data_IF_974305078756
#
_entry.id   IF_974305078756
#
_cell.length_a   1.000
_cell.length_b   1.000
_cell.length_c   1.000
_cell.angle_alpha   90.00
_cell.angle_beta   90.00
_cell.angle_gamma   90.00
#
_symmetry.space_group_name_H-M   'P 1'
#
loop_
_entity.id
_entity.type
_entity.pdbx_description
1 polymer ?
#
# COMPACT_ATOMS: atom_id res chain seq x y z
N UNK A 1 10.06 15.99 3.05
CA UNK A 1 10.68 14.36 2.63
C UNK A 1 12.20 14.50 3.79
N UNK A 2 13.23 15.07 3.28
CA UNK A 2 14.01 15.11 4.29
C UNK A 2 14.13 15.39 5.66
N UNK A 3 13.12 16.37 5.70
CA UNK A 3 13.28 16.96 7.44
C UNK A 3 12.15 16.24 8.06
N UNK A 4 11.59 15.12 7.51
CA UNK A 4 10.41 14.21 8.29
C UNK A 4 11.48 12.99 9.01
N UNK A 5 12.14 11.64 7.38
CA UNK A 5 12.69 10.81 7.24
C UNK A 5 13.64 10.83 8.71
N UNK A 6 14.66 11.51 9.16
CA UNK A 6 15.47 11.70 10.40
C UNK A 6 14.16 11.14 11.77
N UNK A 7 13.04 11.11 11.77
CA UNK A 7 12.26 10.75 12.72
C UNK A 7 13.03 9.36 13.58
N UNK A 8 12.83 8.93 14.39
CA UNK A 8 13.41 7.74 15.42
C UNK A 8 12.48 7.10 15.23
N UNK A 9 12.45 5.42 15.11
CA UNK A 9 11.78 4.35 15.69
C UNK A 9 10.62 3.72 14.72
N UNK A 10 11.00 4.54 13.23
CA UNK A 10 10.24 4.29 12.15
C UNK A 10 10.94 3.45 11.45
N UNK A 11 10.78 2.10 11.27
CA UNK A 11 11.71 1.29 10.49
C UNK A 11 11.64 1.09 8.90
N UNK A 12 10.32 1.62 8.29
CA UNK A 12 9.17 1.54 7.19
C UNK A 12 8.96 2.77 6.38
N UNK A 13 8.99 2.84 5.39
CA UNK A 13 8.17 4.42 4.40
C UNK A 13 7.52 3.68 3.44
N UNK A 14 6.16 3.53 3.50
CA UNK A 14 5.46 3.52 2.23
C UNK A 14 5.62 5.15 1.47
N UNK A 15 5.47 4.79 0.14
CA UNK A 15 5.50 5.75 -0.63
C UNK A 15 4.11 5.84 -1.83
N UNK A 16 3.08 6.15 -1.03
CA UNK A 16 1.80 6.06 -1.54
C UNK A 16 0.70 6.93 -1.11
N UNK A 17 -0.17 7.21 -1.54
CA UNK A 17 -1.67 8.22 -1.53
C UNK A 17 -2.95 7.69 -2.43
N UNK A 18 -3.47 8.82 -2.32
CA UNK A 18 -4.69 9.04 -3.44
C UNK A 18 -4.84 9.36 -4.85
N UNK A 19 -3.08 8.93 -5.17
CA UNK A 19 -3.02 9.61 -6.81
C UNK A 19 -1.37 8.99 -6.76
N UNK A 20 -0.69 9.48 -8.53
CA UNK A 20 0.40 8.56 -8.88
C UNK A 20 2.12 8.58 -7.98
N UNK A 21 2.51 7.77 -7.19
CA UNK A 21 3.46 8.65 -7.08
C UNK A 21 4.64 8.50 -8.03
N UNK A 22 4.49 7.44 -8.69
CA UNK A 22 5.49 7.47 -10.35
C UNK A 22 5.47 9.06 -11.00
N UNK A 23 4.32 9.73 -11.16
CA UNK A 23 4.52 11.06 -11.64
C UNK A 23 5.45 12.14 -10.80
N UNK A 24 5.57 11.57 -9.59
CA UNK A 24 6.86 12.68 -8.92
C UNK A 24 8.08 12.81 -9.26
N UNK A 25 9.02 13.83 -10.17
CA UNK A 25 10.33 13.63 -10.30
C UNK A 25 11.37 13.19 -9.76
N UNK A 26 11.22 13.89 -8.31
CA UNK A 26 12.14 13.24 -7.43
C UNK A 26 11.83 12.00 -6.36
N UNK A 27 10.73 11.14 -6.72
CA UNK A 27 10.15 10.01 -6.13
C UNK A 27 11.73 8.99 -5.73
N UNK A 28 12.38 8.75 -6.55
CA UNK A 28 13.69 7.92 -6.45
C UNK A 28 14.72 8.37 -5.75
N UNK A 29 15.03 9.84 -5.66
CA UNK A 29 15.87 10.79 -4.88
C UNK A 29 15.17 10.15 -3.19
N UNK A 30 14.30 10.39 -3.56
CA UNK A 30 13.50 9.87 -1.98
C UNK A 30 13.36 8.90 -1.01
N UNK A 31 13.55 7.96 -2.22
CA UNK A 31 13.54 6.34 -2.12
C UNK A 31 15.54 6.35 -1.70
N UNK A 32 16.07 6.55 -2.29
CA UNK A 32 17.33 6.73 -2.12
C UNK A 32 17.93 6.56 -0.45
N UNK A 33 17.43 8.37 -0.46
CA UNK A 33 17.58 8.88 1.01
C UNK A 33 16.61 7.90 1.97
N UNK A 34 15.77 7.51 1.94
CA UNK A 34 14.83 6.99 3.43
C UNK A 34 15.65 5.44 3.49
N UNK A 35 16.47 4.62 2.43
CA UNK A 35 16.78 3.62 2.53
C UNK A 35 18.60 3.90 2.85
N UNK A 36 18.94 5.10 2.35
CA UNK A 36 20.50 5.57 3.08
C UNK A 36 20.43 5.82 4.22
N UNK A 37 19.21 5.98 4.88
CA UNK A 37 19.02 6.73 6.22
C UNK A 37 18.49 4.96 6.94
N UNK A 38 18.75 4.17 6.75
CA UNK A 38 18.17 2.70 7.04
C UNK A 38 16.81 2.18 6.99
N UNK A 39 15.83 2.86 6.30
CA UNK A 39 14.48 2.22 6.80
C UNK A 39 14.02 1.58 5.09
N UNK A 40 13.33 0.68 5.07
CA UNK A 40 12.81 -0.38 4.43
C UNK A 40 11.94 0.55 3.13
N UNK A 41 11.67 0.78 2.17
CA UNK A 41 10.96 1.64 1.41
C UNK A 41 10.32 0.57 0.78
N UNK A 42 8.89 1.20 0.77
CA UNK A 42 8.21 0.48 -0.08
C UNK A 42 7.18 1.65 -1.12
N UNK A 43 6.46 0.97 -2.18
CA UNK A 43 6.10 1.90 -3.30
C UNK A 43 4.86 1.21 -3.69
N UNK A 44 3.90 2.14 -3.50
CA UNK A 44 2.14 1.11 -4.32
C UNK A 44 1.82 2.48 -5.43
N UNK A 45 1.59 1.71 -6.68
CA UNK A 45 1.62 2.34 -8.26
C UNK A 45 0.14 2.05 -8.72
N UNK A 46 0.25 2.33 -10.10
CA UNK A 46 -0.92 1.67 -10.39
C UNK A 46 -0.18 0.85 -11.63
N UNK A 47 1.66 1.11 -11.71
CA UNK A 47 2.48 0.20 -12.19
C UNK A 47 2.19 1.13 -14.07
N UNK A 48 1.90 1.70 -14.86
CA UNK A 48 1.67 2.21 -15.67
C UNK A 48 2.82 2.90 -16.24
N UNK A 49 3.63 3.50 -15.48
CA UNK A 49 4.94 4.14 -15.65
C UNK A 49 6.20 3.59 -15.36
N UNK A 50 6.32 2.00 -14.86
CA UNK A 50 7.15 1.26 -14.38
C UNK A 50 8.05 1.04 -15.19
N UNK A 51 8.38 0.79 -16.77
CA UNK A 51 8.93 0.50 -17.67
C UNK A 51 9.45 1.64 -17.72
N UNK A 52 9.33 3.23 -18.25
CA UNK A 52 9.98 4.12 -18.02
C UNK A 52 10.70 4.60 -16.88
N UNK A 53 10.64 4.20 -15.90
CA UNK A 53 11.60 4.40 -14.75
C UNK A 53 12.58 3.30 -13.76
N UNK A 54 12.79 2.33 -14.99
CA UNK A 54 13.11 1.39 -14.60
C UNK A 54 14.66 1.58 -13.96
N UNK A 55 15.31 1.76 -14.44
CA UNK A 55 16.52 2.24 -13.99
C UNK A 55 16.87 3.21 -12.53
N UNK A 56 15.93 3.74 -12.39
CA UNK A 56 15.83 4.82 -11.14
C UNK A 56 15.01 3.81 -10.33
N UNK A 57 14.03 2.54 -10.50
CA UNK A 57 13.65 1.76 -9.55
C UNK A 57 14.77 1.19 -9.03
N UNK A 58 15.44 0.42 -9.72
CA UNK A 58 17.25 -0.65 -9.21
C UNK A 58 17.85 0.41 -8.59
N UNK A 59 18.19 1.67 -9.28
CA UNK A 59 19.50 2.65 -8.79
C UNK A 59 18.95 3.04 -7.01
N UNK A 60 17.72 3.11 -6.94
CA UNK A 60 17.51 4.23 -5.65
C UNK A 60 17.58 2.89 -4.47
N UNK A 61 17.57 1.78 -4.69
CA UNK A 61 17.59 0.77 -3.63
C UNK A 61 16.25 0.24 -3.50
N UNK A 62 15.44 0.53 -3.78
CA UNK A 62 13.85 -0.01 -3.87
C UNK A 62 13.92 -1.31 -3.15
N UNK A 63 13.05 -1.98 -1.79
CA UNK A 63 12.70 -2.56 -1.15
C UNK A 63 11.39 -3.09 -1.83
N UNK A 64 10.45 -2.74 -2.20
CA UNK A 64 9.18 -3.25 -2.26
C UNK A 64 8.32 -2.53 -3.19
N UNK A 65 7.80 -2.92 -4.30
CA UNK A 65 6.61 -2.40 -4.95
C UNK A 65 5.32 -3.45 -5.26
N UNK A 66 4.30 -2.32 -5.15
CA UNK A 66 3.26 -3.16 -4.93
C UNK A 66 2.64 -2.39 -6.24
N UNK A 67 1.68 -3.32 -7.19
CA UNK A 67 1.23 -3.01 -7.91
C UNK A 67 -0.38 -2.83 -8.00
N UNK A 68 -1.09 -1.75 -7.78
CA UNK A 68 -2.39 -1.90 -7.18
C UNK A 68 -3.40 -1.54 -8.49
N UNK A 69 -4.22 -3.05 -8.74
CA UNK A 69 -5.42 -2.99 -9.17
C UNK A 69 -6.82 -3.30 -8.92
N UNK A 70 -7.82 -3.74 -9.31
CA UNK A 70 -9.11 -4.29 -9.19
C UNK A 70 -9.97 -4.76 -10.13
N UNK A 71 -8.99 -4.53 -11.40
CA UNK A 71 -9.64 -5.15 -12.51
C UNK A 71 -8.89 -5.95 -13.44
N UNK A 72 -9.52 -7.54 -13.69
CA UNK A 72 -8.45 -7.96 -14.71
C UNK A 72 -8.51 -7.35 -15.80
N UNK A 73 -8.77 -6.31 -16.84
CA UNK A 73 -8.50 -4.97 -17.66
C UNK A 73 -7.84 -4.67 -17.32
N UNK A 74 -7.46 -3.92 -16.55
CA UNK A 74 -6.14 -2.64 -15.74
C UNK A 74 -5.10 -4.11 -15.43
N UNK A 75 -5.13 -5.01 -15.04
CA UNK A 75 -3.69 -5.78 -14.78
C UNK A 75 -3.46 -6.19 -16.41
N UNK A 76 -4.12 -6.73 -17.30
CA UNK A 76 -3.32 -7.41 -18.60
C UNK A 76 -2.77 -5.92 -19.23
N UNK A 77 -3.41 -4.84 -18.73
CA UNK A 77 -2.88 -3.30 -19.55
C UNK A 77 -1.45 -2.99 -19.01
N UNK A 78 -0.51 -3.38 -17.59
CA UNK A 78 0.10 -2.92 -16.83
C UNK A 78 1.11 -4.45 -16.53
N UNK A 79 0.61 -5.86 -17.39
CA UNK A 79 1.35 -6.66 -17.51
C UNK A 79 2.66 -6.92 -18.21
N UNK A 80 2.94 -5.88 -19.39
CA UNK A 80 3.90 -6.16 -19.95
C UNK A 80 4.80 -4.98 -19.46
N UNK A 81 4.37 -4.00 -17.95
CA UNK A 81 5.73 -3.24 -17.65
C UNK A 81 6.12 -4.18 -16.38
N UNK A 82 4.93 -5.27 -15.98
CA UNK A 82 5.75 -6.04 -14.54
C UNK A 82 6.86 -6.89 -14.70
N UNK A 83 6.34 -7.58 -16.19
CA UNK A 83 7.27 -8.52 -16.72
C UNK A 83 8.45 -7.61 -17.11
N UNK A 84 9.03 -6.26 -17.36
CA UNK A 84 9.52 -5.76 -18.09
C UNK A 84 10.69 -5.39 -16.66
N UNK A 85 9.95 -5.19 -15.35
CA UNK A 85 10.66 -5.42 -14.59
C UNK A 85 10.84 -6.80 -13.83
N UNK A 86 10.67 -7.63 -14.01
CA UNK A 86 11.01 -8.56 -13.46
C UNK A 86 12.05 -9.05 -14.58
N UNK A 87 12.09 -9.21 -15.81
CA UNK A 87 13.20 -9.33 -16.47
C UNK A 87 14.14 -8.49 -16.01
N UNK A 88 14.79 -7.43 -15.81
CA UNK A 88 15.31 -6.44 -15.08
C UNK A 88 15.97 -6.99 -13.93
N UNK A 89 14.80 -6.93 -13.01
CA UNK A 89 15.80 -7.58 -11.35
C UNK A 89 16.35 -9.02 -11.94
N UNK A 90 16.04 -10.08 -12.95
CA UNK A 90 16.60 -10.86 -13.24
C UNK A 90 18.17 -10.68 -13.70
N UNK A 91 17.98 -9.66 -14.94
CA UNK A 91 19.73 -9.14 -16.01
C UNK A 91 20.54 -9.06 -14.76
N UNK A 92 19.77 -8.04 -13.66
CA UNK A 92 20.82 -7.86 -12.90
C UNK A 92 21.25 -8.65 -11.28
N UNK A 93 21.00 -9.84 -11.68
CA UNK A 93 20.80 -11.05 -10.67
C UNK A 93 20.18 -10.55 -9.36
N UNK A 94 19.35 -9.45 -9.35
CA UNK A 94 18.74 -9.02 -8.25
C UNK A 94 17.72 -9.77 -7.20
N UNK A 95 17.45 -9.65 -5.99
CA UNK A 95 15.97 -9.87 -5.19
C UNK A 95 15.22 -8.79 -4.82
N UNK A 96 15.76 -8.16 -5.57
CA UNK A 96 15.01 -6.36 -5.38
C UNK A 96 14.78 -5.37 -6.28
N UNK A 97 13.45 -4.93 -6.33
CA UNK A 97 12.42 -5.08 -5.47
C UNK A 97 11.56 -6.28 -5.23
N UNK A 98 11.08 -6.55 -4.11
CA UNK A 98 10.00 -7.78 -4.30
C UNK A 98 8.67 -6.77 -4.99
N UNK A 99 8.05 -8.06 -5.18
CA UNK A 99 7.01 -7.37 -6.45
C UNK A 99 5.58 -8.24 -6.36
N UNK A 100 4.66 -7.40 -5.63
CA UNK A 100 3.61 -7.51 -5.48
C UNK A 100 2.39 -6.57 -5.97
N UNK A 101 1.70 -7.92 -6.27
CA UNK A 101 0.22 -7.68 -6.87
C UNK A 101 -0.76 -7.48 -6.06
N UNK A 102 -1.23 -6.04 -6.04
CA UNK A 102 -1.89 -5.17 -4.97
C UNK A 102 -3.83 -4.97 -5.39
N UNK A 103 -4.41 -6.17 -5.13
CA UNK A 103 -5.92 -6.06 -5.26
C UNK A 103 -6.59 -5.37 -4.47
N UNK A 104 -7.87 -4.67 -4.70
CA UNK A 104 -8.50 -3.70 -3.76
C UNK A 104 -9.96 -5.07 -4.45
N UNK A 105 -10.44 -5.41 -3.18
CA UNK A 105 -11.77 -6.42 -3.46
C UNK A 105 -13.06 -5.71 -3.31
N UNK A 106 -14.16 -5.53 -4.33
CA UNK A 106 -15.27 -5.34 -4.09
C UNK A 106 -16.47 -6.74 -4.99
N UNK A 107 -17.56 -6.13 -4.56
CA UNK A 107 -18.76 -7.19 -5.04
C UNK A 107 -18.32 -7.89 -6.91
N UNK A 108 -18.08 -6.86 -7.53
CA UNK A 108 -18.16 -6.79 -8.97
C UNK A 108 -16.96 -7.79 -9.75
N UNK A 109 -15.96 -8.05 -8.60
CA UNK A 109 -14.39 -8.31 -8.95
C UNK A 109 -14.27 -9.90 -8.25
N UNK A 110 -15.30 -10.32 -7.54
CA UNK A 110 -14.41 -11.21 -6.71
C UNK A 110 -14.46 -12.52 -7.41
N UNK A 111 -15.19 -12.87 -8.57
CA UNK A 111 -15.02 -13.99 -9.17
C UNK A 111 -13.82 -13.83 -9.80
N UNK A 112 -13.11 -12.45 -10.41
CA UNK A 112 -12.10 -12.61 -11.26
C UNK A 112 -10.52 -13.28 -10.30
N UNK A 113 -10.57 -12.37 -9.24
CA UNK A 113 -9.74 -12.40 -8.51
C UNK A 113 -8.34 -13.69 -8.55
N UNK A 114 -9.44 -14.67 -8.33
CA UNK A 114 -8.77 -16.20 -8.87
C UNK A 114 -7.74 -16.13 -10.07
N UNK A 115 -8.45 -15.68 -11.06
CA UNK A 115 -7.88 -15.44 -12.60
C UNK A 115 -6.74 -14.10 -12.81
N UNK A 116 -7.00 -13.76 -11.57
CA UNK A 116 -6.06 -12.35 -11.66
C UNK A 116 -4.60 -12.58 -10.71
N UNK A 117 -4.81 -13.73 -9.67
CA UNK A 117 -3.67 -14.06 -9.09
C UNK A 117 -2.63 -15.13 -9.55
N UNK A 118 -3.37 -15.93 -10.89
CA UNK A 118 -2.56 -16.75 -11.96
C UNK A 118 -2.23 -16.14 -12.68
N UNK A 119 -2.72 -14.96 -13.03
CA UNK A 119 -2.01 -13.92 -14.21
C UNK A 119 -1.01 -13.69 -13.80
N UNK A 120 -0.67 -12.78 -12.80
CA UNK A 120 0.53 -12.24 -11.73
C UNK A 120 1.38 -13.41 -11.59
N UNK A 121 1.14 -14.79 -11.02
CA UNK A 121 2.22 -15.79 -10.77
C UNK A 121 2.74 -16.71 -11.80
N UNK A 122 2.18 -16.63 -13.18
CA UNK A 122 2.70 -16.52 -14.78
C UNK A 122 3.35 -15.60 -14.84
N UNK A 123 3.49 -14.06 -14.50
CA UNK A 123 4.63 -13.09 -14.74
C UNK A 123 6.02 -13.38 -14.13
N UNK A 124 5.80 -14.33 -12.76
CA UNK A 124 6.58 -13.98 -11.29
C UNK A 124 6.73 -13.08 -10.93
N UNK A 125 5.64 -12.42 -10.14
CA UNK A 125 5.25 -11.58 -8.72
C UNK A 125 5.97 -12.72 -7.75
N UNK A 126 6.00 -12.15 -6.75
CA UNK A 126 6.59 -12.78 -5.18
C UNK A 126 5.27 -12.87 -4.52
N UNK A 127 4.15 -11.83 -4.36
CA UNK A 127 2.83 -12.12 -3.81
C UNK A 127 2.16 -11.42 -3.95
N UNK A 128 0.91 -11.41 -3.41
CA UNK A 128 -0.22 -11.26 -3.63
C UNK A 128 -1.03 -10.62 -2.63
N UNK A 129 -1.42 -9.07 -2.39
CA UNK A 129 -1.55 -8.56 -1.32
C UNK A 129 -3.17 -8.30 -1.43
N UNK A 130 -4.42 -8.59 -0.68
CA UNK A 130 -5.87 -8.36 -0.84
C UNK A 130 -6.08 -7.22 -0.02
N UNK A 131 -6.69 -6.06 -0.46
CA UNK A 131 -7.45 -5.65 0.31
C UNK A 131 -9.32 -5.18 0.17
N UNK A 132 -9.35 -4.97 1.36
CA UNK A 132 -11.22 -4.30 1.47
C UNK A 132 -11.65 -3.39 0.58
N UNK A 133 -12.41 -3.12 -0.01
CA UNK A 133 -12.69 -1.81 -0.33
C UNK A 133 -13.04 -1.11 0.80
N UNK A 134 -12.81 0.49 1.36
CA UNK A 134 -13.48 1.53 2.33
C UNK A 134 -13.71 2.28 1.39
N UNK A 135 -15.38 2.69 1.79
CA UNK A 135 -16.14 3.43 0.87
C UNK A 135 -16.07 4.65 2.05
N UNK A 136 -15.48 5.80 1.57
CA UNK A 136 -15.26 7.17 2.26
C UNK A 136 -15.28 8.19 1.16
N UNK A 137 -14.04 8.41 0.11
CA UNK A 137 -14.06 9.21 -0.44
C UNK A 137 -14.31 8.77 -2.05
N UNK A 138 -15.43 8.92 -2.72
CA UNK A 138 -15.53 9.16 -4.28
C UNK A 138 -15.62 7.68 -5.03
N UNK A 139 -15.89 7.04 -4.07
CA UNK A 139 -16.10 5.60 -4.37
C UNK A 139 -17.77 5.35 -5.32
N UNK A 140 -17.77 4.72 -6.90
CA UNK A 140 -18.78 4.95 -7.34
C UNK A 140 -19.75 4.07 -6.64
N UNK A 141 -21.08 4.35 -7.10
CA UNK A 141 -22.28 3.64 -6.30
C UNK A 141 -22.02 2.43 -6.73
N UNK A 142 -21.30 1.57 -7.76
CA UNK A 142 -21.39 0.13 -8.29
C UNK A 142 -20.29 -0.54 -7.59
N UNK A 143 -19.39 -0.05 -7.06
CA UNK A 143 -18.26 -0.53 -6.02
C UNK A 143 -19.32 -0.67 -5.16
N UNK A 144 -18.84 -2.09 -4.26
CA UNK A 144 -19.83 -2.41 -3.23
C UNK A 144 -18.78 -3.44 -2.24
N UNK A 145 -18.90 -2.95 -1.02
CA UNK A 145 -17.72 -4.06 -0.49
C UNK A 145 -18.32 -5.44 0.05
N UNK A 146 -17.51 -6.34 -0.15
CA UNK A 146 -17.80 -8.20 0.26
C UNK A 146 -18.80 -8.05 1.45
N UNK A 147 -19.51 -8.96 1.77
CA UNK A 147 -20.46 -9.23 2.61
C UNK A 147 -19.19 -10.20 3.38
N UNK A 148 -19.68 -10.77 4.86
CA UNK A 148 -18.32 -11.22 5.24
C UNK A 148 -19.00 -12.98 4.71
N UNK A 149 -19.56 -13.25 4.00
CA UNK A 149 -19.78 -14.74 3.65
C UNK A 149 -19.00 -14.41 2.64
N UNK A 150 -18.80 -13.27 1.47
CA UNK A 150 -18.52 -13.63 0.31
C UNK A 150 -17.16 -13.75 0.94
N UNK A 151 -16.62 -12.90 1.47
CA UNK A 151 -15.23 -12.71 1.69
C UNK A 151 -14.78 -13.66 2.09
N UNK A 152 -15.39 -14.60 3.37
CA UNK A 152 -15.13 -15.94 3.81
C UNK A 152 -14.59 -17.26 2.55
N UNK A 153 -15.77 -16.83 1.53
CA UNK A 153 -16.06 -17.92 0.48
C UNK A 153 -14.76 -17.61 0.07
N UNK A 154 -14.41 -16.23 -0.68
CA UNK A 154 -13.38 -16.01 -1.24
C UNK A 154 -12.01 -15.96 -0.90
N UNK A 155 -11.51 -15.98 -0.15
CA UNK A 155 -10.42 -16.53 1.38
C UNK A 155 -10.44 -17.83 1.17
N UNK A 156 -11.07 -18.51 0.90
CA UNK A 156 -11.08 -19.81 0.83
C UNK A 156 -10.47 -20.75 -0.75
N UNK A 157 -11.06 -20.00 -1.31
CA UNK A 157 -10.74 -20.27 -2.63
C UNK A 157 -9.23 -19.54 -3.12
N UNK A 158 -8.88 -18.51 -2.88
CA UNK A 158 -7.83 -17.95 -3.06
C UNK A 158 -6.63 -18.45 -2.45
N UNK A 159 -6.65 -18.79 -1.38
CA UNK A 159 -6.00 -19.40 -0.46
C UNK A 159 -5.21 -20.94 -0.63
N UNK A 160 -6.32 -21.67 -1.60
CA UNK A 160 -6.28 -22.93 -2.87
C UNK A 160 -5.17 -22.49 -3.35
N UNK A 161 -5.81 -22.03 -4.46
CA UNK A 161 -4.88 -21.21 -5.80
C UNK A 161 -3.45 -20.82 -5.32
N UNK A 162 -3.72 -19.95 -4.28
CA UNK A 162 -2.50 -19.32 -3.72
C UNK A 162 -0.97 -20.68 -3.00
N UNK A 163 -1.67 -21.71 -2.93
CA UNK A 163 -0.73 -22.76 -2.40
C UNK A 163 -0.51 -23.83 -3.62
N UNK A 164 -1.41 -23.90 -4.53
CA UNK A 164 -1.04 -24.87 -6.08
C UNK A 164 -0.23 -24.36 -6.52
N UNK A 165 -0.07 -22.57 -6.69
CA UNK A 165 0.92 -21.93 -7.12
C UNK A 165 2.36 -21.43 -6.59
N UNK A 166 1.94 -21.94 -5.43
CA UNK A 166 3.49 -21.43 -3.92
C UNK A 166 3.81 -20.51 -4.20
N UNK A 167 2.32 -19.40 -4.31
CA UNK A 167 2.74 -17.80 -4.20
C UNK A 167 2.28 -17.13 -2.79
N UNK A 168 3.19 -16.25 -2.76
CA UNK A 168 2.97 -15.24 -1.35
C UNK A 168 1.27 -14.95 -1.49
N UNK A 169 0.76 -15.11 0.04
CA UNK A 169 -0.07 -14.32 -0.03
C UNK A 169 -0.95 -14.06 1.42
N UNK A 170 -1.23 -12.70 1.05
CA UNK A 170 -1.20 -11.47 2.50
C UNK A 170 -3.14 -10.83 2.21
N UNK A 171 -3.86 -11.51 2.88
CA UNK A 171 -5.36 -11.45 3.05
C UNK A 171 -5.34 -10.14 4.32
N UNK A 172 -6.04 -9.13 4.23
CA UNK A 172 -6.84 -8.35 5.02
C UNK A 172 -7.07 -8.80 6.34
N UNK A 173 -6.41 -8.19 7.58
CA UNK A 173 -6.33 -8.71 8.99
C UNK A 173 -7.95 -8.26 9.53
N UNK A 174 -8.73 -9.07 10.35
CA UNK A 174 -9.76 -8.22 11.49
C UNK A 174 -9.07 -7.13 12.06
N UNK A 175 -10.08 -6.00 11.45
CA UNK A 175 -9.81 -4.80 11.91
C UNK A 175 -9.80 -5.14 13.65
N UNK A 176 -9.13 -4.13 14.76
CA UNK A 176 -9.23 -4.16 16.35
C UNK A 176 -9.11 -3.00 16.85
N UNK A 177 -9.40 -2.43 17.60
CA UNK A 177 -8.74 -1.45 18.96
C UNK A 177 -7.41 -1.82 19.60
N UNK A 178 -7.22 -0.90 20.21
CA UNK A 178 -6.40 0.20 18.89
C UNK A 178 -5.94 -0.25 17.86
N UNK A 179 -6.54 0.63 16.51
CA UNK A 179 -6.18 0.13 14.98
C UNK A 179 -4.79 0.16 15.39
N UNK A 180 -4.29 -1.50 14.37
CA UNK A 180 -2.72 -1.17 14.50
C UNK A 180 -2.22 -0.43 13.05
N UNK A 181 -3.32 0.35 12.35
CA UNK A 181 -2.37 0.80 11.56
C UNK A 181 -2.12 2.63 12.08
N UNK A 182 -2.93 2.78 13.03
CA UNK A 182 -2.68 4.24 13.67
C UNK A 182 -1.49 3.92 14.89
N UNK A 183 -1.61 2.15 15.42
CA UNK A 183 -0.83 2.72 16.89
C UNK A 183 1.34 2.59 16.00
N UNK A 184 0.94 2.06 14.71
CA UNK A 184 2.38 1.18 14.44
C UNK A 184 2.57 2.47 13.34
N UNK A 185 2.14 3.34 12.33
CA UNK A 185 2.46 4.04 11.54
C UNK A 185 1.18 5.84 11.84
N UNK A 186 1.98 6.54 10.89
CA UNK A 186 1.58 7.60 10.19
C UNK A 186 0.94 7.96 8.94
N UNK A 187 -0.08 8.50 8.39
CA UNK A 187 -0.02 8.72 7.37
C UNK A 187 0.48 10.23 7.04
N UNK A 188 1.72 10.91 5.90
CA UNK A 188 1.98 12.17 6.21
C UNK A 188 1.66 12.72 4.69
N UNK A 189 0.70 13.77 4.50
CA UNK A 189 0.20 14.21 3.54
C UNK A 189 0.97 14.98 2.82
N UNK A 190 1.09 15.40 1.66
CA UNK A 190 1.78 16.43 0.63
C UNK A 190 2.33 17.68 1.26
N UNK A 191 0.82 18.32 2.26
CA UNK A 191 1.75 19.51 2.75
C UNK A 191 2.23 19.26 3.89
N UNK A 192 3.08 17.89 4.53
CA UNK A 192 3.45 18.08 5.61
C UNK A 192 2.62 17.68 6.74
N UNK A 193 1.33 17.32 6.58
CA UNK A 193 0.51 17.66 7.72
C UNK A 193 0.08 15.80 8.02
N UNK A 194 0.48 15.10 9.36
CA UNK A 194 0.43 14.10 9.84
C UNK A 194 -0.88 14.01 10.33
N UNK A 195 -1.38 12.62 9.55
CA UNK A 195 -3.04 12.24 10.17
C UNK A 195 -2.71 10.62 10.55
N UNK A 196 -3.92 10.06 10.95
CA UNK A 196 -3.68 8.95 12.24
C UNK A 196 -4.10 7.95 11.12
N UNK A 197 -3.82 8.38 9.93
CA UNK A 197 -3.98 7.45 8.41
C UNK A 197 -4.35 7.96 7.38
N UNK A 198 -4.35 7.01 6.30
CA UNK A 198 -4.82 7.45 4.34
C UNK A 198 -6.04 8.08 4.41
N UNK A 199 -6.97 7.33 5.15
CA UNK A 199 -8.39 7.93 4.97
C UNK A 199 -8.61 8.55 5.99
N UNK A 200 -8.18 9.01 6.79
CA UNK A 200 -8.28 10.34 7.59
C UNK A 200 -7.46 11.53 7.24
N UNK A 201 -8.17 11.75 6.07
CA UNK A 201 -7.53 12.86 5.96
C UNK A 201 -7.11 14.24 6.56
N UNK A 202 -8.92 14.27 6.95
CA UNK A 202 -9.17 15.90 7.80
C UNK A 202 -8.63 15.77 8.96
N UNK A 203 -8.58 14.56 9.71
CA UNK A 203 -7.61 14.33 11.12
C UNK A 203 -6.30 14.83 11.22
N UNK A 204 -6.05 15.97 10.97
CA UNK A 204 -4.58 16.60 11.15
C UNK A 204 -3.89 16.61 12.63
N UNK A 205 -3.08 15.81 12.86
CA UNK A 205 -2.26 15.77 13.90
C UNK A 205 -1.14 16.72 14.29
N UNK A 206 -0.71 17.57 13.42
CA UNK A 206 0.18 18.19 13.48
C UNK A 206 1.30 18.40 12.02
N UNK A 207 1.63 19.35 12.20
CA UNK A 207 2.71 19.93 10.63
C UNK A 207 3.99 18.86 11.10
N UNK A 208 4.56 17.99 10.75
CA UNK A 208 5.82 17.26 10.70
C UNK A 208 7.30 18.60 10.09
N UNK A 209 6.23 19.39 9.25
CA UNK A 209 7.99 20.08 8.61
C UNK A 209 8.08 20.95 9.58
N UNK A 210 6.92 21.47 10.63
CA UNK A 210 7.12 22.25 11.32
C UNK A 210 7.61 21.72 12.60
N UNK A 211 7.26 20.99 12.75
CA UNK A 211 7.43 20.15 14.75
C UNK A 211 8.21 18.94 14.64
N UNK A 212 7.84 18.26 13.54
CA UNK A 212 8.45 16.83 13.57
C UNK A 212 7.72 16.00 14.32
N UNK A 213 7.81 14.50 13.75
CA UNK A 213 7.09 13.42 13.96
C UNK A 213 6.94 13.22 15.49
N UNK A 214 8.42 13.46 16.22
CA UNK A 214 8.62 13.13 17.66
C UNK A 214 7.54 14.02 18.79
N UNK A 215 7.27 15.21 18.20
CA UNK A 215 6.73 15.67 18.79
C UNK A 215 5.14 15.62 18.91
N UNK A 216 4.95 15.49 17.36
CA UNK A 216 3.57 15.29 17.30
C UNK A 216 2.93 13.90 17.85
N UNK A 217 4.03 12.66 17.92
CA UNK A 217 3.44 11.66 18.57
C UNK A 217 3.11 11.61 20.02
N UNK A 218 4.06 12.82 20.96
CA UNK A 218 3.97 13.09 22.24
C UNK A 218 3.00 14.33 22.45
N UNK A 219 2.17 14.79 21.41
CA UNK A 219 0.98 15.64 21.52
C UNK A 219 -0.48 14.79 22.71
N UNK A 220 -0.95 15.61 23.04
CA UNK A 220 -2.16 15.31 23.60
C UNK A 220 -3.31 15.41 22.67
N UNK A 221 -3.35 15.71 21.09
CA UNK A 221 -3.90 15.55 20.11
C UNK A 221 -3.53 14.08 19.43
N UNK A 222 -2.62 13.62 19.63
CA UNK A 222 -2.23 12.44 18.88
C UNK A 222 -2.92 11.53 20.15
N UNK A 223 -2.49 11.37 21.12
CA UNK A 223 -3.21 10.41 23.09
C UNK A 223 -4.13 10.93 22.60
N UNK A 224 -4.96 12.19 22.30
CA UNK A 224 -6.69 11.79 22.41
C UNK A 224 -7.64 11.28 21.49
N UNK A 225 -6.68 11.29 19.76
CA UNK A 225 -7.20 10.21 19.24
C UNK A 225 -7.01 9.09 19.00
N UNK A 226 -5.96 8.25 19.64
CA UNK A 226 -6.24 6.87 19.89
C UNK A 226 -6.72 6.91 20.81
N UNK A 227 -7.01 7.12 22.50
CA UNK A 227 -8.08 7.07 23.32
C UNK A 227 -9.63 7.16 22.53
N UNK A 228 -10.05 7.83 21.65
CA UNK A 228 -11.44 8.74 21.19
C UNK A 228 -11.47 7.30 19.77
N UNK A 229 -10.68 6.70 19.12
CA UNK A 229 -10.40 6.24 17.87
C UNK A 229 -11.89 5.78 17.68
N UNK A 230 -11.92 4.44 18.35
CA UNK A 230 -13.64 3.69 18.59
C UNK A 230 -14.86 4.73 18.41
N UNK A 231 -14.61 6.03 18.91
CA UNK A 231 -15.93 6.73 18.82
C UNK A 231 -15.92 7.63 17.26
N UNK A 232 -14.46 7.62 16.92
CA UNK A 232 -14.17 8.51 15.63
C UNK A 232 -15.61 8.12 14.10
N UNK A 233 -16.40 8.63 13.59
CA UNK A 233 -17.24 8.14 12.75
C UNK A 233 -16.89 7.27 11.62
N UNK A 234 -15.62 7.38 11.17
CA UNK A 234 -14.70 6.87 9.46
C UNK A 234 -14.79 5.56 10.78
N UNK A 235 -13.64 5.46 11.92
CA UNK A 235 -13.00 4.69 12.35
C UNK A 235 -13.74 3.32 12.66
N UNK A 236 -14.75 3.63 13.36
CA UNK A 236 -15.80 2.85 13.77
C UNK A 236 -16.79 2.14 12.91
N UNK A 237 -16.53 2.66 11.39
CA UNK A 237 -17.04 1.62 10.60
C UNK A 237 -15.96 0.82 9.41
N UNK A 238 -14.76 1.42 10.07
CA UNK A 238 -13.23 0.81 9.83
C UNK A 238 -13.50 -0.55 9.70
N UNK A 239 -13.80 -1.42 8.25
CA UNK A 239 -13.15 -2.90 8.38
C UNK A 239 -11.75 -3.26 8.02
N UNK A 240 -10.80 -2.20 7.67
CA UNK A 240 -9.46 -2.86 7.30
C UNK A 240 -8.50 -2.83 9.01
#
# INVERSE_FOLDING_TARGET
FKRIIPARGFRYVGLHGWGEPMLHPQLFEMVRYAESAGLITNLTTNGTLIGERLEEIFESGLQEIAIGVYEEGLLLEVLPQVERLIKERENRASKRPRIYLDITLYEGNRERVPAMIRLGSQVGIDAVILHRLFHLCGVDSYAQPLSAAEEERLFKEVKAVARELKIGLYLPERHSYPCRIVKRSLFIRVDGIATPCTYLIEEDLGDALKVGLDEILRSDRYRSFIKGMERHPICSECRW
#
